data_IF_507262496401
#
_entry.id   IF_507262496401
#
_cell.length_a   1.000
_cell.length_b   1.000
_cell.length_c   1.000
_cell.angle_alpha   90.00
_cell.angle_beta   90.00
_cell.angle_gamma   90.00
#
_symmetry.space_group_name_H-M   'P 1'
#
loop_
_entity.id
_entity.type
_entity.pdbx_description
1 polymer ?
#
# COMPACT_ATOMS: atom_id res chain seq x y z
N UNK A 1 8.55 -3.49 -19.89
CA UNK A 1 8.44 -4.39 -19.04
C UNK A 1 8.07 -4.12 -17.60
N UNK A 2 6.82 -5.30 -17.84
CA UNK A 2 6.45 -4.97 -16.11
C UNK A 2 7.11 -5.66 -15.29
N UNK A 3 7.58 -4.61 -14.00
CA UNK A 3 7.82 -5.76 -12.82
C UNK A 3 6.79 -6.85 -12.46
N UNK A 4 7.06 -7.89 -12.81
CA UNK A 4 6.39 -8.93 -12.19
C UNK A 4 7.16 -9.30 -10.53
N UNK A 5 6.17 -9.52 -10.10
CA UNK A 5 6.33 -9.65 -8.90
C UNK A 5 7.40 -11.21 -8.70
N UNK A 6 8.42 -11.60 -8.00
CA UNK A 6 8.54 -12.60 -7.48
C UNK A 6 9.70 -12.76 -6.54
N UNK A 7 9.08 -13.80 -5.07
CA UNK A 7 10.54 -13.35 -4.05
C UNK A 7 11.46 -13.50 -4.09
N UNK A 8 12.22 -14.04 -4.76
CA UNK A 8 13.65 -13.89 -5.13
C UNK A 8 14.89 -12.74 -5.51
N UNK A 9 13.54 -11.77 -6.21
CA UNK A 9 13.37 -10.09 -6.29
C UNK A 9 13.77 -9.79 -4.85
N UNK A 10 12.67 -10.39 -4.08
CA UNK A 10 12.91 -9.45 -2.65
C UNK A 10 13.95 -9.87 -1.78
N UNK A 11 14.10 -10.94 -1.93
CA UNK A 11 15.54 -11.54 -1.41
C UNK A 11 16.70 -11.03 -1.96
N UNK A 12 17.08 -10.90 -2.77
CA UNK A 12 18.34 -9.68 -3.38
C UNK A 12 17.91 -8.14 -2.76
N UNK A 13 16.80 -7.69 -3.24
CA UNK A 13 16.14 -6.37 -2.34
C UNK A 13 16.90 -6.40 -0.66
N UNK A 14 16.65 -7.05 -0.15
CA UNK A 14 17.00 -7.41 0.83
C UNK A 14 18.37 -7.29 1.94
N UNK A 15 19.30 -8.45 0.56
CA UNK A 15 20.63 -8.49 0.70
C UNK A 15 21.54 -7.21 0.44
N UNK A 16 21.14 -5.85 -0.18
CA UNK A 16 21.71 -5.01 -0.41
C UNK A 16 21.15 -3.99 0.37
N UNK A 17 20.14 -3.86 1.13
CA UNK A 17 19.57 -2.84 2.30
C UNK A 17 19.18 -3.26 3.59
N UNK A 18 19.48 -4.66 3.94
CA UNK A 18 19.37 -5.00 4.77
C UNK A 18 18.13 -5.01 5.53
N UNK A 19 17.81 -4.82 7.18
CA UNK A 19 16.89 -4.19 7.58
C UNK A 19 15.88 -3.47 6.85
N UNK A 20 16.06 -2.27 6.13
CA UNK A 20 16.12 -1.16 5.83
C UNK A 20 15.02 -1.00 4.50
N UNK A 21 13.87 -2.55 4.87
CA UNK A 21 13.21 -2.33 3.65
C UNK A 21 12.14 -1.84 3.42
N UNK A 22 11.53 -1.28 2.00
CA UNK A 22 10.46 -0.90 1.53
C UNK A 22 9.73 -1.52 0.86
N UNK A 23 8.57 -1.48 1.22
CA UNK A 23 7.77 -1.97 0.07
C UNK A 23 6.30 -1.01 -0.70
N UNK A 24 6.56 -1.11 -2.10
CA UNK A 24 5.75 -0.25 -2.47
C UNK A 24 4.35 -0.70 -3.21
N UNK A 25 3.12 -0.95 -2.51
CA UNK A 25 2.28 -1.51 -3.16
C UNK A 25 1.56 -0.06 -3.69
N UNK A 26 1.99 0.08 -5.15
CA UNK A 26 1.09 1.18 -5.91
C UNK A 26 0.50 0.58 -7.22
N UNK A 27 0.80 1.69 -7.89
CA UNK A 27 -0.22 2.28 -9.08
C UNK A 27 -0.68 2.02 -10.19
N UNK A 28 -0.28 0.61 -10.43
CA UNK A 28 -0.96 0.10 -11.76
C UNK A 28 -1.59 -0.33 -11.96
N UNK A 29 -2.43 -0.82 -10.72
CA UNK A 29 -4.18 -1.32 -10.56
C UNK A 29 -4.07 -1.65 -9.00
N UNK A 30 -5.33 -0.91 -8.39
CA UNK A 30 -5.55 -0.44 -6.72
C UNK A 30 -5.32 -1.69 -5.96
N UNK A 31 -4.55 -1.82 -4.94
CA UNK A 31 -4.77 -2.66 -4.58
C UNK A 31 -5.73 -3.42 -3.18
N UNK A 32 -6.71 -2.14 -3.33
CA UNK A 32 -8.29 -2.02 -2.75
C UNK A 32 -9.01 -3.20 -3.76
N UNK A 33 -8.37 -3.43 -5.25
CA UNK A 33 -9.25 -4.16 -6.27
C UNK A 33 -8.47 -5.47 -6.71
N UNK A 34 -7.11 -5.54 -5.87
CA UNK A 34 -6.39 -7.20 -6.41
C UNK A 34 -6.08 -8.11 -5.39
N UNK A 35 -6.80 -9.01 -5.25
CA UNK A 35 -6.24 -9.50 -3.91
C UNK A 35 -4.89 -10.31 -4.05
N UNK A 36 -4.47 -10.54 -5.31
CA UNK A 36 -3.55 -11.05 -5.78
C UNK A 36 -1.88 -10.44 -5.13
N UNK A 37 -2.27 -8.68 -4.79
CA UNK A 37 -1.45 -7.90 -4.31
C UNK A 37 -0.89 -8.86 -2.94
N UNK A 38 -2.14 -8.81 -1.92
CA UNK A 38 -2.25 -9.22 -0.62
C UNK A 38 -1.64 -10.57 -0.97
N UNK A 39 -1.91 -11.51 -1.51
CA UNK A 39 -1.06 -12.69 -1.63
C UNK A 39 0.34 -12.61 -1.56
N UNK A 40 0.72 -11.65 -2.44
CA UNK A 40 2.33 -11.89 -2.85
C UNK A 40 3.08 -10.94 -1.52
N UNK A 41 2.14 -9.74 -0.76
CA UNK A 41 2.61 -8.99 0.36
C UNK A 41 3.45 -10.42 1.61
N UNK A 42 2.22 -11.25 1.81
CA UNK A 42 2.00 -11.72 2.82
C UNK A 42 2.91 -13.45 2.34
N UNK A 43 3.32 -13.77 1.40
CA UNK A 43 4.32 -14.69 0.95
C UNK A 43 5.65 -13.88 1.21
N UNK A 44 5.88 -12.40 0.88
CA UNK A 44 7.07 -11.96 1.48
C UNK A 44 7.34 -12.17 2.86
N UNK A 45 6.23 -11.83 3.69
CA UNK A 45 6.01 -11.79 5.19
C UNK A 45 6.57 -12.92 5.83
N UNK A 46 5.70 -14.06 5.06
CA UNK A 46 6.01 -15.33 5.58
C UNK A 46 7.49 -15.63 5.49
N UNK A 47 8.05 -15.72 4.47
CA UNK A 47 9.54 -15.71 3.73
C UNK A 47 11.08 -15.29 4.24
N UNK A 48 10.50 -13.86 4.64
CA UNK A 48 11.39 -12.97 5.37
C UNK A 48 10.66 -12.28 6.84
N UNK A 49 10.16 -12.13 7.25
CA UNK A 49 9.16 -11.24 8.34
C UNK A 49 8.79 -9.78 7.62
N UNK A 50 8.50 -9.28 8.34
CA UNK A 50 7.85 -7.53 8.48
C UNK A 50 9.24 -6.96 7.63
N UNK A 51 8.55 -6.13 6.47
CA UNK A 51 9.67 -4.99 5.88
C UNK A 51 9.43 -4.04 6.75
N UNK A 52 10.37 -2.94 6.94
CA UNK A 52 10.50 -1.79 7.56
C UNK A 52 9.72 -0.67 7.23
N UNK A 53 9.05 -1.03 6.23
CA UNK A 53 8.46 0.51 5.69
C UNK A 53 7.25 -0.51 4.70
N UNK A 54 6.02 -0.22 4.87
CA UNK A 54 5.06 -0.25 3.71
C UNK A 54 4.14 0.67 3.40
N UNK A 55 4.44 1.41 2.25
CA UNK A 55 3.44 2.10 1.61
C UNK A 55 2.50 1.82 0.91
N UNK A 56 1.29 2.36 0.98
CA UNK A 56 -0.23 1.99 0.39
C UNK A 56 -0.58 3.15 -0.77
N UNK A 57 -0.95 2.57 -1.97
CA UNK A 57 -1.09 3.76 -2.79
C UNK A 57 -2.96 3.53 -3.18
N UNK A 58 -3.68 4.05 -2.90
CA UNK A 58 -5.37 3.39 -3.18
C UNK A 58 -5.98 4.29 -3.35
N UNK A 59 -6.94 4.31 -4.42
CA UNK A 59 -8.50 5.17 -4.13
C UNK A 59 -9.39 4.51 -3.78
N UNK A 60 -9.32 3.36 -2.79
CA UNK A 60 -10.19 2.79 -2.35
C UNK A 60 -10.08 2.03 -1.26
N UNK A 61 -9.90 2.53 0.10
CA UNK A 61 -9.98 2.83 1.46
C UNK A 61 -10.19 1.15 1.77
N UNK A 62 -11.93 2.05 1.73
CA UNK A 62 -12.93 -0.01 2.12
C UNK A 62 -12.34 -1.19 1.12
N UNK A 63 -11.57 -1.09 0.02
CA UNK A 63 -11.27 -2.16 -0.67
C UNK A 63 -9.74 -2.82 0.01
N UNK A 64 -8.91 -1.94 0.15
CA UNK A 64 -7.57 -1.76 0.94
C UNK A 64 -7.97 -2.81 2.48
N UNK A 65 -8.79 -2.22 3.21
CA UNK A 65 -9.71 -2.56 4.25
C UNK A 65 -10.01 -4.17 4.60
N UNK A 66 -10.60 -4.37 3.32
CA UNK A 66 -11.22 -5.65 3.09
C UNK A 66 -10.62 -6.70 3.12
N UNK A 67 -9.44 -6.68 1.63
CA UNK A 67 -8.49 -7.44 1.62
C UNK A 67 -7.26 -7.63 1.90
N UNK A 68 -6.79 -6.66 2.13
CA UNK A 68 -5.43 -6.55 3.05
C UNK A 68 -5.49 -5.81 4.61
N UNK A 69 -6.77 -5.56 5.46
CA UNK A 69 -6.49 -5.07 6.82
C UNK A 69 -5.90 -5.42 7.68
N UNK A 70 -6.17 -6.96 7.40
CA UNK A 70 -5.25 -8.27 8.65
C UNK A 70 -3.63 -8.13 8.73
N UNK A 71 -3.33 -8.09 7.45
CA UNK A 71 -1.86 -7.75 6.80
C UNK A 71 -2.11 -6.81 7.16
N UNK A 72 -2.05 -5.83 7.25
CA UNK A 72 -1.47 -4.31 7.33
C UNK A 72 -1.28 -4.39 8.90
N UNK A 73 -2.76 -4.46 10.07
CA UNK A 73 -2.22 -4.90 11.28
C UNK A 73 -1.18 -5.81 11.52
N UNK A 74 -1.32 -7.01 10.95
CA UNK A 74 -0.06 -7.90 11.11
C UNK A 74 1.34 -7.10 11.30
N UNK A 75 1.42 -6.55 10.30
CA UNK A 75 2.64 -5.55 10.00
C UNK A 75 3.15 -4.73 10.90
N UNK A 76 2.01 -3.84 11.59
CA UNK A 76 2.42 -2.82 12.73
C UNK A 76 2.29 -3.56 13.79
N UNK A 77 2.07 -4.81 14.28
CA UNK A 77 2.25 -5.34 15.18
C UNK A 77 3.42 -5.86 15.48
N UNK A 78 3.84 -6.30 14.30
CA UNK A 78 5.31 -6.75 13.97
C UNK A 78 6.77 -5.35 13.70
N UNK A 79 5.87 -4.49 13.92
CA UNK A 79 6.88 -2.97 14.29
C UNK A 79 7.04 -2.75 13.04
N UNK A 80 6.30 -2.85 11.51
CA UNK A 80 6.65 -1.96 10.41
C UNK A 80 6.25 -0.45 10.49
N UNK A 81 6.79 0.35 9.42
CA UNK A 81 5.70 1.40 9.47
C UNK A 81 4.78 1.23 8.10
N UNK A 82 3.99 1.59 8.35
CA UNK A 82 2.27 1.71 7.88
C UNK A 82 1.88 2.73 7.12
N UNK A 83 2.54 3.61 5.69
CA UNK A 83 1.97 4.50 5.62
C UNK A 83 1.26 4.33 4.21
N UNK A 84 0.47 5.49 3.97
CA UNK A 84 -0.54 5.07 3.06
C UNK A 84 -0.72 6.85 2.63
N UNK A 85 -1.17 6.49 1.20
CA UNK A 85 -1.21 7.39 -0.06
C UNK A 85 -2.59 7.31 -0.60
N UNK A 86 -4.23 8.58 -0.35
CA UNK A 86 -5.31 8.02 -0.58
C UNK A 86 -5.19 9.11 -1.51
N UNK A 87 -5.77 8.49 -2.81
CA UNK A 87 -6.05 9.54 -3.99
C UNK A 87 -7.83 9.39 -4.54
N UNK A 88 -8.27 10.96 -3.99
CA UNK A 88 -9.80 11.02 -4.32
C UNK A 88 -9.69 11.89 -5.83
N UNK A 89 -10.62 11.26 -6.34
CA UNK A 89 -10.84 11.91 -7.74
C UNK A 89 -12.22 12.11 -8.20
N UNK A 90 -12.97 13.57 -8.42
CA UNK A 90 -13.73 13.76 -8.60
C UNK A 90 -14.58 14.57 -7.76
N UNK A 91 -13.86 15.42 -6.88
CA UNK A 91 -14.07 16.71 -6.14
C UNK A 91 -14.94 17.94 -6.98
N UNK A 92 -14.86 17.95 -8.30
CA UNK A 92 -14.43 18.87 -9.57
C UNK A 92 -16.70 19.04 -9.25
N UNK A 93 -17.47 19.15 -8.62
CA UNK A 93 -18.81 19.53 -8.46
C UNK A 93 -19.15 19.22 -7.31
N UNK A 94 -18.61 18.38 -6.26
CA UNK A 94 -19.05 18.08 -4.84
C UNK A 94 -18.49 19.20 -3.60
N UNK A 95 -19.70 19.41 -2.56
CA UNK A 95 -19.35 20.91 -1.37
C UNK A 95 -18.13 20.34 -1.09
N UNK A 96 -17.20 20.08 -0.90
CA UNK A 96 -15.44 19.76 -0.86
C UNK A 96 -14.53 20.21 -1.31
N UNK A 97 -15.33 21.61 -2.38
CA UNK A 97 -14.76 23.26 -2.65
C UNK A 97 -15.17 23.88 -0.83
N UNK A 98 -13.95 24.16 -0.20
CA UNK A 98 -13.96 25.41 1.15
C UNK A 98 -14.78 25.89 0.48
N UNK A 99 -16.66 26.03 0.88
CA UNK A 99 -17.39 27.06 1.06
C UNK A 99 -17.20 28.69 1.47
N UNK A 100 -16.59 28.61 0.59
CA UNK A 100 -15.73 30.10 0.45
C UNK A 100 -16.85 31.39 -0.19
N UNK A 101 -17.20 32.00 0.97
CA UNK A 101 -18.56 32.71 1.00
C UNK A 101 -18.04 33.94 -0.18
N UNK A 102 -19.15 33.92 -1.38
CA UNK A 102 -19.07 35.00 -2.36
C UNK A 102 -18.76 36.06 -1.52
N UNK A 103 -17.68 36.59 -2.05
CA UNK A 103 -17.12 38.28 -2.08
C UNK A 103 -18.54 39.31 -2.31
N UNK A 104 -19.05 39.79 -1.23
CA UNK A 104 -20.49 40.49 -1.19
C UNK A 104 -20.11 41.97 -1.41
#
# INVERSE_FOLDING_TARGET
MGLCYRLADYARYREAVGEATYVDISRRTDPGRIPAVWANLREVVDAHGAPWVVQVWTKSVGGVLALGGDTLRALVDAGATVTAQVTMTGLAGTIWEPGVPADS
#
